data_IF_693412675942
#
_entry.id   IF_693412675942
#
_cell.length_a   1.000
_cell.length_b   1.000
_cell.length_c   1.000
_cell.angle_alpha   90.00
_cell.angle_beta   90.00
_cell.angle_gamma   90.00
#
_symmetry.space_group_name_H-M   'P 1'
#
loop_
_entity.id
_entity.type
_entity.pdbx_description
1 polymer ?
#
# COMPACT_ATOMS: atom_id res chain seq x y z
N UNK A 1 24.44 15.64 -10.32
CA UNK A 1 24.61 14.23 -10.19
C UNK A 1 23.33 13.63 -9.08
N UNK A 2 23.15 11.97 -9.86
CA UNK A 2 21.78 11.43 -9.24
C UNK A 2 22.18 11.10 -7.95
N UNK A 3 21.43 11.38 -6.76
CA UNK A 3 21.54 10.40 -5.71
C UNK A 3 22.30 9.14 -5.30
N UNK A 4 21.47 8.44 -6.42
CA UNK A 4 21.86 6.88 -6.98
C UNK A 4 23.07 6.59 -7.27
N UNK A 5 23.86 7.61 -7.92
CA UNK A 5 25.46 7.51 -8.36
C UNK A 5 26.13 7.21 -7.05
N UNK A 6 26.03 8.97 -6.26
CA UNK A 6 26.95 8.44 -5.07
C UNK A 6 26.75 7.87 -4.28
N UNK A 7 25.54 7.04 -3.72
CA UNK A 7 25.26 6.14 -2.76
C UNK A 7 25.68 4.40 -3.46
N UNK A 8 25.78 4.63 -5.36
CA UNK A 8 26.15 3.11 -5.58
C UNK A 8 25.10 1.99 -5.01
N UNK A 9 23.73 3.00 -5.04
CA UNK A 9 22.34 1.82 -5.37
C UNK A 9 21.65 2.11 -6.21
N UNK A 10 20.56 0.92 -6.35
CA UNK A 10 19.79 1.12 -7.12
C UNK A 10 18.49 1.61 -6.43
N UNK A 11 17.33 3.33 -7.25
CA UNK A 11 16.62 3.63 -6.85
C UNK A 11 15.05 3.51 -7.67
N UNK A 12 14.21 2.91 -7.42
CA UNK A 12 13.28 2.92 -7.99
C UNK A 12 12.08 3.96 -7.79
N UNK A 13 11.51 4.95 -8.35
CA UNK A 13 10.45 5.33 -8.07
C UNK A 13 9.02 4.85 -8.86
N UNK A 14 8.04 5.06 -7.72
CA UNK A 14 7.21 5.05 -8.45
C UNK A 14 6.34 5.50 -9.89
N UNK A 15 5.34 5.74 -10.88
CA UNK A 15 5.14 6.59 -11.28
C UNK A 15 4.78 7.76 -11.18
N UNK A 16 3.47 7.65 -10.29
CA UNK A 16 3.51 8.60 -9.06
C UNK A 16 4.31 10.09 -8.54
N UNK A 17 5.14 10.19 -8.67
CA UNK A 17 6.70 10.36 -7.95
C UNK A 17 6.93 11.43 -8.84
N UNK A 18 6.37 12.41 -9.10
CA UNK A 18 6.33 13.34 -10.37
C UNK A 18 7.29 14.86 -9.66
N UNK A 19 7.86 15.77 -10.44
CA UNK A 19 9.02 16.84 -9.96
C UNK A 19 10.09 16.81 -9.72
N UNK A 20 10.54 17.78 -9.80
CA UNK A 20 12.07 18.14 -9.85
C UNK A 20 12.17 18.97 -8.09
N UNK A 21 12.75 18.40 -7.55
CA UNK A 21 13.36 18.97 -5.93
C UNK A 21 15.02 19.61 -6.09
N UNK A 22 15.41 20.71 -5.82
CA UNK A 22 16.53 21.02 -5.38
C UNK A 22 16.69 20.97 -3.80
N UNK A 23 17.85 19.66 -3.36
CA UNK A 23 18.40 20.13 -1.77
C UNK A 23 20.11 19.88 -1.81
N UNK A 24 20.27 20.58 -1.54
CA UNK A 24 21.23 20.76 -0.73
C UNK A 24 21.90 19.86 0.61
N UNK A 25 22.57 18.94 0.23
CA UNK A 25 23.16 17.67 1.12
C UNK A 25 24.65 18.01 1.75
N UNK A 26 24.77 18.43 2.86
CA UNK A 26 26.34 18.47 3.18
C UNK A 26 26.79 17.82 4.62
N UNK A 27 27.30 16.60 4.11
CA UNK A 27 27.70 15.73 5.58
C UNK A 27 26.76 14.60 6.00
N UNK A 28 25.73 14.71 5.20
CA UNK A 28 24.49 13.78 6.09
C UNK A 28 24.65 12.28 5.08
N UNK A 29 23.86 11.58 5.89
CA UNK A 29 23.84 10.07 6.05
C UNK A 29 22.99 10.11 4.56
N UNK A 30 22.52 9.38 3.38
CA UNK A 30 21.72 9.16 2.45
C UNK A 30 20.65 8.75 3.21
N UNK A 31 20.16 8.17 4.12
CA UNK A 31 18.72 7.35 4.41
C UNK A 31 18.20 9.01 5.12
N UNK A 32 19.08 9.66 6.07
CA UNK A 32 18.41 10.88 6.69
C UNK A 32 18.34 12.25 5.85
N UNK A 33 19.23 12.04 4.65
CA UNK A 33 18.68 13.11 3.71
C UNK A 33 17.79 13.10 2.79
N UNK A 34 17.48 11.61 2.44
CA UNK A 34 16.48 11.36 1.56
C UNK A 34 15.26 10.85 2.31
N UNK A 35 15.43 10.82 3.78
CA UNK A 35 13.94 10.94 4.59
C UNK A 35 12.94 12.29 4.62
N UNK A 36 14.20 12.87 5.12
CA UNK A 36 13.80 15.08 5.45
C UNK A 36 13.49 15.44 3.93
N UNK A 37 14.09 14.97 2.73
CA UNK A 37 13.73 15.47 1.37
C UNK A 37 12.08 15.21 0.99
N UNK A 38 11.91 13.17 1.28
CA UNK A 38 10.83 12.86 0.72
C UNK A 38 9.30 13.15 1.92
N UNK A 39 9.82 14.02 2.37
CA UNK A 39 9.09 13.98 4.28
C UNK A 39 8.44 15.79 3.82
N UNK A 40 9.07 16.23 3.20
CA UNK A 40 8.49 17.81 2.60
C UNK A 40 7.38 17.55 1.75
N UNK A 41 7.18 16.33 1.00
CA UNK A 41 6.42 16.85 0.15
C UNK A 41 5.34 14.97 0.03
N UNK A 42 5.27 14.51 1.35
CA UNK A 42 4.42 13.31 1.67
C UNK A 42 4.44 12.16 0.92
N UNK A 43 6.05 12.59 0.72
CA UNK A 43 6.86 10.92 -0.02
C UNK A 43 7.52 9.96 1.27
N UNK A 44 7.85 8.81 0.77
CA UNK A 44 8.55 7.56 1.92
C UNK A 44 9.31 6.73 0.80
N UNK A 45 10.14 6.19 1.27
CA UNK A 45 10.84 5.12 0.68
C UNK A 45 10.82 3.65 1.64
N UNK A 46 10.96 2.42 0.96
CA UNK A 46 11.00 1.17 1.19
C UNK A 46 12.53 0.88 1.21
N UNK A 47 13.57 0.63 1.71
CA UNK A 47 14.55 0.13 1.62
C UNK A 47 14.70 -1.79 1.80
N UNK A 48 15.05 -2.19 1.07
CA UNK A 48 15.50 -3.50 0.91
C UNK A 48 16.92 -4.08 0.27
N UNK A 49 17.88 -5.04 1.01
CA UNK A 49 18.77 -5.63 0.74
C UNK A 49 20.02 -4.74 -0.32
N UNK A 50 19.40 -4.89 -1.80
CA UNK A 50 19.98 -3.86 -2.48
C UNK A 50 18.98 -2.60 -3.35
N UNK A 51 17.67 -2.20 -2.69
CA UNK A 51 17.22 -1.25 -3.65
C UNK A 51 16.23 -0.55 -2.58
N UNK A 52 16.03 0.77 -3.34
CA UNK A 52 15.28 1.50 -2.44
C UNK A 52 14.15 2.21 -3.25
N UNK A 53 13.07 1.56 -2.90
CA UNK A 53 11.58 1.95 -3.20
C UNK A 53 11.35 3.37 -2.82
N UNK A 54 10.66 4.06 -3.86
CA UNK A 54 10.40 5.47 -3.46
C UNK A 54 9.17 5.57 -3.58
N UNK A 55 7.73 6.19 -2.69
CA UNK A 55 5.94 6.35 -3.05
C UNK A 55 5.51 7.09 -2.53
N UNK A 56 4.87 7.43 -2.90
CA UNK A 56 3.33 8.64 -1.75
C UNK A 56 3.40 7.48 -0.54
N UNK A 57 3.38 8.41 0.51
CA UNK A 57 2.63 8.04 1.72
C UNK A 57 1.35 7.24 1.82
N UNK A 58 0.38 8.00 0.91
CA UNK A 58 -0.86 7.10 0.48
C UNK A 58 -0.66 5.84 -0.50
N UNK A 59 0.49 5.54 -0.91
CA UNK A 59 0.59 4.50 -1.23
C UNK A 59 0.94 3.03 -0.20
N UNK A 60 1.65 3.52 0.91
CA UNK A 60 1.99 2.86 1.80
C UNK A 60 0.20 1.82 2.40
N UNK A 61 -0.38 2.76 2.86
CA UNK A 61 -1.65 2.26 3.46
C UNK A 61 -2.43 1.59 2.71
N UNK A 62 -2.30 1.91 1.37
CA UNK A 62 -3.00 0.92 0.49
C UNK A 62 -1.69 -0.33 0.67
N UNK A 63 -0.81 -0.44 0.37
CA UNK A 63 -0.03 -1.78 0.51
C UNK A 63 0.01 -2.30 1.48
N UNK A 64 -0.44 -2.15 3.04
CA UNK A 64 -0.23 -2.81 4.54
C UNK A 64 -1.66 -2.82 4.76
N UNK A 65 -2.74 -2.84 3.59
CA UNK A 65 -4.06 -3.00 4.17
C UNK A 65 -4.04 -5.19 3.19
N UNK A 66 -3.13 -5.75 4.33
CA UNK A 66 -3.57 -7.46 4.43
C UNK A 66 -4.97 -7.20 4.22
N UNK A 67 -5.47 -7.58 2.97
CA UNK A 67 -6.67 -8.38 2.56
C UNK A 67 -6.89 -9.83 3.19
N UNK A 68 -7.79 -9.90 4.59
CA UNK A 68 -8.37 -11.20 5.31
C UNK A 68 -9.24 -11.93 4.92
N UNK A 69 -9.14 -13.44 3.96
CA UNK A 69 -10.09 -13.79 3.36
C UNK A 69 -10.90 -14.77 4.59
N UNK A 70 -11.92 -14.80 5.24
CA UNK A 70 -12.53 -15.65 5.87
C UNK A 70 -14.07 -16.15 4.91
N UNK A 71 -14.11 -17.79 5.37
CA UNK A 71 -15.67 -18.07 4.96
C UNK A 71 -16.30 -18.43 6.16
N UNK A 72 -17.92 -17.77 6.11
CA UNK A 72 -18.37 -17.85 6.94
C UNK A 72 -19.92 -18.37 6.35
N UNK A 73 -20.34 -19.64 6.99
CA UNK A 73 -21.28 -20.38 6.92
C UNK A 73 -22.87 -19.89 7.78
N UNK A 74 -24.09 -19.32 6.87
CA UNK A 74 -25.39 -18.52 7.55
C UNK A 74 -26.32 -19.88 7.56
N UNK A 75 -26.73 -19.65 8.65
CA UNK A 75 -27.37 -21.09 9.35
C UNK A 75 -28.94 -20.11 9.84
N UNK A 76 -29.28 -19.22 9.61
CA UNK A 76 -30.21 -18.81 10.28
C UNK A 76 -31.07 -17.21 9.70
N UNK A 77 -30.34 -17.02 8.24
CA UNK A 77 -30.77 -15.99 7.77
C UNK A 77 -30.24 -16.05 5.91
N UNK A 78 -31.39 -15.53 5.40
CA UNK A 78 -31.40 -15.30 3.79
C UNK A 78 -29.00 -15.00 3.36
N UNK A 79 -28.92 -16.35 2.58
CA UNK A 79 -27.53 -15.38 2.74
C UNK A 79 -26.97 -14.33 1.45
N UNK A 80 -28.01 -14.44 0.77
CA UNK A 80 -28.17 -13.35 -0.12
C UNK A 80 -28.57 -12.10 0.44
N UNK A 81 -29.52 -11.94 1.13
CA UNK A 81 -29.76 -10.44 2.37
C UNK A 81 -28.51 -10.09 2.68
N UNK A 82 -27.62 -11.15 3.78
CA UNK A 82 -26.47 -11.06 4.26
C UNK A 82 -25.70 -10.53 3.22
N UNK A 83 -25.31 -11.25 2.35
CA UNK A 83 -24.08 -10.36 1.05
C UNK A 83 -24.61 -9.09 0.99
N UNK A 84 -25.72 -8.89 0.38
CA UNK A 84 -26.23 -7.64 0.34
C UNK A 84 -26.10 -6.20 0.81
N UNK A 85 -26.43 -6.71 2.48
CA UNK A 85 -25.71 -6.06 3.46
C UNK A 85 -24.15 -5.89 3.53
N UNK A 86 -23.90 -6.85 3.88
CA UNK A 86 -22.09 -6.69 3.73
C UNK A 86 -21.45 -5.96 2.62
N UNK A 87 -21.87 -5.76 1.88
CA UNK A 87 -21.52 -4.73 0.96
C UNK A 87 -20.93 -3.00 1.60
N UNK A 88 -21.91 -2.67 2.14
CA UNK A 88 -21.39 -1.62 2.98
C UNK A 88 -20.22 -1.98 4.06
N UNK A 89 -19.91 -2.68 4.44
CA UNK A 89 -18.95 -3.10 5.60
C UNK A 89 -17.51 -3.62 5.28
N UNK A 90 -17.50 -4.00 3.87
CA UNK A 90 -15.96 -4.46 3.65
C UNK A 90 -15.39 -3.17 2.69
N UNK A 91 -14.07 -3.05 3.29
CA UNK A 91 -13.16 -1.72 2.21
C UNK A 91 -13.40 -1.81 1.05
N UNK A 92 -12.45 -0.39 0.41
CA UNK A 92 -12.65 -0.38 -0.89
C UNK A 92 -12.03 -1.50 -1.73
N UNK A 93 -11.12 -2.34 -1.39
CA UNK A 93 -10.29 -3.19 -1.31
C UNK A 93 -11.07 -4.71 -1.63
N UNK A 94 -11.95 -4.54 -0.45
CA UNK A 94 -12.79 -5.69 -0.15
C UNK A 94 -13.44 -6.56 -1.17
N UNK A 95 -13.76 -7.79 -1.10
CA UNK A 95 -14.64 -8.54 -1.54
C UNK A 95 -16.18 -9.14 -0.96
N UNK A 96 -17.34 -9.17 -1.33
CA UNK A 96 -17.88 -10.31 -1.11
C UNK A 96 -18.13 -11.13 -1.61
N UNK A 97 -18.46 -12.78 -1.61
CA UNK A 97 -18.88 -13.67 -2.79
C UNK A 97 -19.46 -14.61 -1.64
N UNK A 98 -20.47 -14.98 -2.37
CA UNK A 98 -21.72 -15.79 -1.89
C UNK A 98 -22.07 -17.02 -2.23
N UNK A 99 -22.14 -18.08 -2.03
CA UNK A 99 -22.47 -19.35 -3.00
C UNK A 99 -23.46 -19.92 -2.26
N UNK A 100 -24.89 -19.63 -2.83
CA UNK A 100 -25.91 -19.63 -2.32
C UNK A 100 -26.42 -21.56 -2.08
N UNK A 101 -25.78 -22.43 -2.96
CA UNK A 101 -25.69 -23.86 -3.10
C UNK A 101 -25.38 -24.48 -1.42
N UNK A 102 -24.86 -23.67 -0.97
CA UNK A 102 -23.84 -24.22 0.84
C UNK A 102 -24.17 -23.26 1.76
N UNK A 103 -24.87 -21.81 1.38
CA UNK A 103 -25.30 -21.02 1.97
C UNK A 103 -24.04 -20.16 2.73
N UNK A 104 -22.88 -20.52 1.95
CA UNK A 104 -21.45 -19.85 2.79
C UNK A 104 -21.11 -18.38 2.05
N UNK A 105 -20.66 -17.43 2.63
CA UNK A 105 -20.40 -16.06 2.42
C UNK A 105 -18.85 -15.79 2.18
N UNK A 106 -18.17 -15.42 1.77
CA UNK A 106 -16.67 -15.37 1.38
C UNK A 106 -16.54 -13.76 1.31
N UNK A 107 -15.71 -13.14 2.84
CA UNK A 107 -15.40 -11.84 2.90
C UNK A 107 -14.10 -11.81 2.65
N UNK A 108 -13.44 -10.62 2.08
CA UNK A 108 -11.58 -10.85 1.62
C UNK A 108 -11.91 -9.28 2.05
#
# INVERSE_FOLDING_TARGET
MDLAEQAKIDIVKSPKVTGNVTAKVTDVPLEEALSNILAAHDYTYIATESMIRVMPLSEIAVAREELVTRIYRITYADANEVAGALGNFVSQRGKVALNKGTSHIIVT
#
